data_IF_152857671256
#
_entry.id   IF_152857671256
#
_cell.length_a   1.000
_cell.length_b   1.000
_cell.length_c   1.000
_cell.angle_alpha   90.00
_cell.angle_beta   90.00
_cell.angle_gamma   90.00
#
_symmetry.space_group_name_H-M   'P 1'
#
loop_
_entity.id
_entity.type
_entity.pdbx_description
1 polymer ?
#
# COMPACT_ATOMS: atom_id res chain seq x y z
N UNK A 1 -45.23 -21.35 -9.74
CA UNK A 1 -45.08 -20.22 -9.80
C UNK A 1 -43.66 -19.48 -10.30
N UNK A 2 -43.08 -19.59 -11.46
CA UNK A 2 -41.61 -19.16 -11.66
C UNK A 2 -41.27 -18.04 -11.85
N UNK A 3 -40.68 -17.63 -11.10
CA UNK A 3 -39.42 -16.46 -10.50
C UNK A 3 -38.65 -16.18 -12.05
N UNK A 4 -39.15 -15.46 -13.13
CA UNK A 4 -38.26 -14.55 -13.96
C UNK A 4 -36.61 -13.69 -13.72
N UNK A 5 -36.12 -14.01 -13.75
CA UNK A 5 -34.87 -13.01 -13.69
C UNK A 5 -34.94 -12.23 -14.84
N UNK A 6 -35.07 -10.67 -14.90
CA UNK A 6 -33.95 -10.36 -16.41
C UNK A 6 -32.92 -9.80 -16.11
N UNK A 7 -31.85 -10.42 -15.91
CA UNK A 7 -30.61 -9.53 -16.48
C UNK A 7 -30.14 -10.71 -17.32
N UNK A 8 -30.34 -10.18 -18.58
CA UNK A 8 -29.52 -10.06 -19.93
C UNK A 8 -28.52 -9.38 -19.67
N UNK A 9 -27.24 -9.83 -19.45
CA UNK A 9 -25.96 -9.11 -19.48
C UNK A 9 -25.75 -9.34 -21.14
N UNK A 10 -25.51 -8.11 -21.63
CA UNK A 10 -25.05 -7.87 -22.86
C UNK A 10 -23.54 -8.19 -22.92
N UNK A 11 -23.19 -9.60 -23.11
CA UNK A 11 -21.98 -9.68 -23.56
C UNK A 11 -21.66 -8.59 -25.68
N UNK A 12 -21.39 -7.74 -25.33
CA UNK A 12 -21.06 -6.25 -26.65
C UNK A 12 -18.91 -6.88 -26.11
N UNK A 13 -18.65 -8.11 -26.55
CA UNK A 13 -17.12 -8.48 -26.93
C UNK A 13 -17.48 -8.08 -28.23
N UNK A 14 -17.10 -6.95 -29.33
CA UNK A 14 -16.60 -6.40 -29.97
C UNK A 14 -15.30 -5.54 -30.20
N UNK A 15 -14.18 -6.14 -29.59
CA UNK A 15 -13.17 -5.11 -31.07
C UNK A 15 -12.64 -4.21 -30.20
N UNK A 16 -11.67 -3.70 -29.76
CA UNK A 16 -10.74 -2.81 -29.87
C UNK A 16 -8.96 -3.07 -29.62
N UNK A 17 -8.82 -4.03 -30.38
CA UNK A 17 -7.02 -3.90 -30.42
C UNK A 17 -6.22 -2.89 -31.31
N UNK A 18 -6.98 -2.35 -31.98
CA UNK A 18 -6.54 -1.31 -32.93
C UNK A 18 -5.94 0.10 -32.26
N UNK A 19 -6.14 0.28 -30.72
CA UNK A 19 -4.95 1.60 -30.37
C UNK A 19 -4.09 0.94 -29.73
N UNK A 20 -3.52 0.16 -30.14
CA UNK A 20 -1.89 -0.37 -29.77
C UNK A 20 -0.85 0.55 -30.55
N UNK A 21 -0.98 1.21 -32.01
CA UNK A 21 -0.07 1.51 -32.62
C UNK A 21 -0.11 2.47 -32.77
N UNK A 22 -0.70 3.51 -32.70
CA UNK A 22 -0.34 5.52 -31.96
C UNK A 22 0.35 5.61 -30.82
N UNK A 23 0.32 4.83 -29.64
CA UNK A 23 1.20 5.57 -28.35
C UNK A 23 2.17 4.97 -28.55
N UNK A 24 2.70 4.10 -29.04
CA UNK A 24 3.85 3.36 -28.96
C UNK A 24 4.91 4.17 -30.29
N UNK A 25 4.24 4.83 -31.30
CA UNK A 25 4.45 5.25 -32.24
C UNK A 25 5.29 6.62 -32.01
N UNK A 26 4.36 7.65 -30.95
CA UNK A 26 4.03 8.93 -30.37
C UNK A 26 4.95 8.91 -29.14
N UNK A 27 5.57 7.70 -28.69
CA UNK A 27 6.32 7.46 -27.80
C UNK A 27 7.73 7.32 -28.38
N UNK A 28 8.21 6.45 -29.64
CA UNK A 28 8.68 6.84 -30.54
C UNK A 28 9.78 8.02 -30.79
N UNK A 29 8.94 9.12 -31.28
CA UNK A 29 8.93 10.09 -31.98
C UNK A 29 10.02 11.13 -31.26
N UNK A 30 9.15 10.78 -29.61
CA UNK A 30 9.83 11.99 -28.76
C UNK A 30 10.85 11.56 -28.33
N UNK A 31 11.42 10.56 -28.26
CA UNK A 31 13.08 9.84 -27.99
C UNK A 31 13.64 9.90 -29.82
N UNK A 32 13.11 9.94 -30.45
CA UNK A 32 13.94 10.49 -31.96
C UNK A 32 14.14 12.16 -31.57
N UNK A 33 13.23 12.63 -31.24
CA UNK A 33 13.09 13.86 -31.31
C UNK A 33 14.35 14.85 -30.30
N UNK A 34 14.23 13.64 -28.51
CA UNK A 34 14.95 13.96 -28.00
C UNK A 34 16.60 13.85 -27.99
N UNK A 35 16.70 12.97 -28.68
CA UNK A 35 18.13 12.42 -28.73
C UNK A 35 18.97 13.31 -30.32
N UNK A 36 17.73 13.28 -31.09
CA UNK A 36 18.48 14.35 -32.19
C UNK A 36 18.64 16.02 -31.78
N UNK A 37 17.61 16.35 -30.76
CA UNK A 37 18.20 17.33 -30.62
C UNK A 37 19.21 17.70 -29.69
N UNK A 38 19.68 16.76 -28.80
CA UNK A 38 20.43 16.98 -27.68
C UNK A 38 21.91 16.22 -28.57
N UNK A 39 21.94 15.86 -29.72
CA UNK A 39 22.96 15.66 -30.54
C UNK A 39 23.57 16.58 -30.94
N UNK A 40 22.52 17.73 -31.49
CA UNK A 40 22.42 19.47 -32.18
C UNK A 40 22.98 20.23 -31.43
N UNK A 41 22.63 20.03 -30.23
CA UNK A 41 23.52 20.74 -29.20
C UNK A 41 24.29 20.45 -28.84
N UNK A 42 25.24 19.31 -28.90
CA UNK A 42 26.46 18.44 -28.87
C UNK A 42 26.51 18.35 -26.90
N UNK A 43 25.64 18.43 -26.19
CA UNK A 43 25.86 18.25 -24.76
C UNK A 43 25.91 16.18 -24.52
N UNK A 44 27.05 16.27 -23.89
CA UNK A 44 26.75 15.02 -22.77
C UNK A 44 25.42 14.91 -22.15
N UNK A 45 25.22 13.56 -22.22
CA UNK A 45 24.21 13.24 -21.20
C UNK A 45 24.64 13.14 -19.32
N UNK A 46 25.45 13.49 -19.43
CA UNK A 46 26.14 13.93 -18.14
C UNK A 46 26.52 15.48 -17.58
N UNK A 47 26.88 16.01 -18.71
CA UNK A 47 26.53 17.71 -18.52
C UNK A 47 24.62 17.92 -18.43
N UNK A 48 24.01 17.13 -18.92
CA UNK A 48 22.38 17.28 -18.93
C UNK A 48 22.19 17.50 -17.77
N UNK A 49 22.56 16.06 -16.96
CA UNK A 49 21.83 15.47 -16.18
C UNK A 49 22.66 16.42 -14.71
N UNK A 50 23.62 16.73 -14.68
CA UNK A 50 23.96 18.35 -13.69
C UNK A 50 23.16 19.33 -14.02
N UNK A 51 22.89 19.71 -14.80
CA UNK A 51 22.26 20.75 -15.49
C UNK A 51 20.73 21.27 -15.03
N UNK A 52 20.05 19.62 -15.57
CA UNK A 52 18.64 19.49 -15.41
C UNK A 52 18.10 19.04 -13.86
N UNK A 53 19.13 18.26 -13.03
CA UNK A 53 19.04 18.09 -11.91
C UNK A 53 18.40 16.10 -11.97
N UNK A 54 18.24 16.09 -13.32
CA UNK A 54 17.70 14.67 -13.83
C UNK A 54 18.62 13.59 -13.35
N UNK A 55 18.72 12.57 -12.82
CA UNK A 55 19.44 11.45 -13.06
C UNK A 55 19.75 11.40 -13.97
N UNK A 56 21.66 10.89 -14.38
CA UNK A 56 22.04 9.87 -15.57
C UNK A 56 21.17 8.97 -15.96
N UNK A 57 20.86 8.15 -15.25
CA UNK A 57 20.16 6.83 -15.63
C UNK A 57 18.86 7.11 -16.33
N UNK A 58 18.17 7.95 -15.22
CA UNK A 58 16.90 8.12 -16.53
C UNK A 58 16.60 8.76 -17.80
N UNK A 59 17.59 9.89 -18.11
CA UNK A 59 18.29 10.44 -19.47
C UNK A 59 18.28 9.32 -20.59
N UNK A 60 19.78 8.03 -19.61
CA UNK A 60 19.78 6.86 -20.86
C UNK A 60 18.31 5.93 -20.81
N UNK A 61 17.79 5.72 -19.90
CA UNK A 61 16.79 4.86 -20.10
C UNK A 61 15.61 6.12 -21.13
N UNK A 62 15.43 7.31 -21.05
CA UNK A 62 14.63 7.89 -21.89
C UNK A 62 14.78 7.40 -23.65
N UNK A 63 16.74 7.55 -23.85
CA UNK A 63 17.13 7.75 -25.11
C UNK A 63 16.97 6.12 -25.61
N UNK A 64 16.85 5.27 -24.81
CA UNK A 64 16.60 3.72 -25.21
C UNK A 64 15.60 3.68 -24.82
N UNK A 65 14.51 3.89 -24.66
CA UNK A 65 12.94 3.89 -24.34
C UNK A 65 12.61 2.92 -23.36
N UNK A 66 13.49 2.80 -22.41
CA UNK A 66 12.79 1.87 -21.25
C UNK A 66 12.33 2.27 -20.49
N UNK A 67 11.17 2.22 -20.64
CA UNK A 67 9.87 2.49 -20.18
C UNK A 67 9.73 1.92 -18.82
N UNK A 68 10.40 1.22 -18.09
CA UNK A 68 10.05 0.72 -16.57
C UNK A 68 11.30 1.67 -15.89
N UNK A 69 12.42 1.80 -16.60
CA UNK A 69 13.06 2.72 -15.61
C UNK A 69 13.06 4.53 -15.95
N UNK A 70 11.74 4.93 -16.06
CA UNK A 70 10.97 6.33 -16.12
C UNK A 70 10.32 6.17 -14.73
N UNK A 71 10.46 7.64 -14.51
CA UNK A 71 9.94 7.69 -13.10
C UNK A 71 8.35 7.98 -12.90
N UNK A 72 7.77 7.87 -12.17
CA UNK A 72 6.49 8.15 -11.97
C UNK A 72 5.75 9.33 -12.81
N UNK A 73 4.72 8.99 -13.29
CA UNK A 73 4.34 9.44 -14.38
C UNK A 73 4.00 11.46 -13.55
N UNK A 74 4.13 12.14 -12.76
CA UNK A 74 4.33 13.22 -12.34
C UNK A 74 5.10 14.16 -12.17
N UNK A 75 6.32 13.20 -11.78
CA UNK A 75 7.42 13.57 -11.78
C UNK A 75 8.51 13.69 -12.91
N UNK A 76 7.76 12.63 -14.22
CA UNK A 76 8.17 12.83 -15.40
C UNK A 76 7.81 13.73 -16.40
N UNK A 77 6.44 14.19 -15.98
CA UNK A 77 5.56 14.91 -16.33
C UNK A 77 7.07 16.73 -16.05
N UNK A 78 7.29 16.81 -14.97
CA UNK A 78 7.87 18.11 -14.46
C UNK A 78 9.37 17.96 -15.15
N UNK A 79 9.80 16.98 -15.03
CA UNK A 79 11.54 16.71 -15.87
C UNK A 79 11.25 16.74 -17.44
N UNK A 80 10.09 16.47 -18.07
CA UNK A 80 10.15 16.84 -19.50
C UNK A 80 10.55 17.94 -19.52
N UNK A 81 9.64 19.30 -18.74
CA UNK A 81 9.48 20.61 -18.89
C UNK A 81 10.57 20.94 -19.08
N UNK A 82 11.58 20.80 -18.12
CA UNK A 82 13.20 21.08 -17.13
C UNK A 82 13.46 20.79 -18.84
N UNK A 83 13.67 19.56 -19.72
CA UNK A 83 14.34 19.17 -20.54
C UNK A 83 13.70 19.81 -22.08
N UNK A 84 12.52 20.36 -22.03
CA UNK A 84 12.12 21.42 -22.89
C UNK A 84 13.53 22.21 -23.42
N UNK A 85 12.93 23.45 -22.18
CA UNK A 85 13.53 24.38 -22.05
C UNK A 85 15.03 24.55 -21.96
N UNK A 86 15.78 23.16 -21.41
CA UNK A 86 17.29 22.98 -21.91
C UNK A 86 17.75 22.58 -23.11
N UNK A 87 16.66 22.62 -23.63
CA UNK A 87 17.12 21.53 -25.07
C UNK A 87 16.54 22.92 -26.39
N UNK A 88 16.04 24.05 -25.71
CA UNK A 88 15.28 24.76 -26.84
C UNK A 88 14.13 23.94 -27.73
N UNK A 89 13.41 23.26 -27.13
CA UNK A 89 12.57 22.35 -28.12
C UNK A 89 11.11 23.73 -27.47
N UNK A 90 10.01 22.99 -28.35
CA UNK A 90 8.72 23.76 -27.98
C UNK A 90 8.29 23.12 -27.12
N UNK A 91 7.33 23.95 -26.33
CA UNK A 91 6.73 23.58 -24.93
C UNK A 91 5.10 22.32 -25.16
N UNK A 92 5.88 20.99 -25.12
CA UNK A 92 5.12 19.93 -25.27
C UNK A 92 5.42 19.07 -26.39
N UNK A 93 6.47 19.45 -27.11
CA UNK A 93 7.16 18.54 -28.45
C UNK A 93 7.83 16.80 -27.74
N UNK A 94 8.21 17.22 -26.58
CA UNK A 94 8.08 15.88 -25.62
C UNK A 94 7.05 14.92 -24.48
N UNK A 95 5.93 15.34 -24.96
CA UNK A 95 5.06 14.73 -23.91
C UNK A 95 4.32 13.49 -24.46
N UNK A 96 5.30 12.77 -25.55
CA UNK A 96 5.30 11.35 -26.07
C UNK A 96 5.98 10.62 -25.25
N UNK A 97 6.73 11.12 -24.38
CA UNK A 97 7.50 10.55 -23.17
C UNK A 97 6.66 10.18 -21.99
N UNK A 98 5.68 10.87 -21.84
CA UNK A 98 4.86 10.73 -20.74
C UNK A 98 3.32 10.19 -21.26
N UNK A 99 3.44 9.81 -21.98
CA UNK A 99 2.77 8.57 -22.64
C UNK A 99 2.80 7.09 -22.25
N UNK A 100 2.83 6.80 -20.71
CA UNK A 100 3.25 5.84 -20.06
C UNK A 100 1.79 5.43 -20.01
N UNK A 101 2.00 4.46 -21.07
CA UNK A 101 0.42 3.18 -20.61
C UNK A 101 0.74 3.15 -19.26
N UNK A 102 -0.64 3.27 -18.46
CA UNK A 102 -0.86 3.32 -17.50
C UNK A 102 -0.54 1.82 -16.87
N UNK A 103 0.44 1.47 -16.52
CA UNK A 103 0.49 -0.16 -16.27
C UNK A 103 0.15 0.08 -15.29
N UNK A 104 -1.58 -0.46 -15.79
CA UNK A 104 -3.03 -0.91 -14.76
C UNK A 104 -2.47 -1.83 -13.61
N UNK A 105 -1.37 -1.02 -12.82
CA UNK A 105 -1.24 -1.30 -11.34
C UNK A 105 -2.39 -2.16 -10.82
N UNK A 106 -2.91 -3.03 -11.11
CA UNK A 106 -3.97 -4.05 -10.89
C UNK A 106 -4.37 -3.49 -9.37
N UNK A 107 -4.93 -2.14 -9.21
CA UNK A 107 -6.00 -2.09 -7.85
C UNK A 107 -6.75 -2.93 -7.87
N UNK A 108 -7.28 -3.67 -9.27
CA UNK A 108 -8.19 -4.61 -9.23
C UNK A 108 -7.34 -6.24 -9.06
N UNK A 109 -7.49 -5.88 -7.46
CA UNK A 109 -7.40 -7.55 -6.73
C UNK A 109 -6.31 -7.18 -5.44
N UNK A 110 -7.09 -6.67 -4.48
CA UNK A 110 -6.33 -7.31 -3.05
C UNK A 110 -7.31 -8.84 -2.94
N UNK A 111 -5.90 -9.85 -4.11
CA UNK A 111 -5.99 -11.31 -3.06
C UNK A 111 -4.94 -10.86 -2.19
N UNK A 112 -6.18 -10.86 -0.78
CA UNK A 112 -5.41 -10.75 0.39
C UNK A 112 -5.24 -12.08 0.84
N UNK A 113 -4.18 -12.56 0.29
CA UNK A 113 -3.32 -13.29 0.85
C UNK A 113 -2.60 -13.23 2.34
N UNK A 114 -3.55 -13.85 3.16
CA UNK A 114 -3.98 -13.62 4.72
C UNK A 114 -2.37 -14.66 5.08
N UNK A 115 -0.96 -14.98 4.18
CA UNK A 115 -0.29 -15.49 4.38
C UNK A 115 0.79 -14.68 4.63
N UNK A 116 1.08 -13.19 3.56
CA UNK A 116 2.23 -12.75 3.83
C UNK A 116 1.76 -11.49 5.48
N UNK A 117 3.19 -12.24 5.91
CA UNK A 117 2.72 -10.75 7.44
C UNK A 117 3.00 -9.27 6.94
N UNK A 118 3.33 -9.18 5.96
CA UNK A 118 3.55 -7.64 5.42
C UNK A 118 2.23 -6.82 5.26
N UNK A 119 1.53 -7.35 5.60
CA UNK A 119 -0.02 -6.27 5.63
C UNK A 119 -0.10 -5.91 6.91
N UNK A 120 0.63 -6.44 7.39
CA UNK A 120 0.41 -5.81 9.54
C UNK A 120 1.33 -4.91 9.26
N UNK A 121 2.44 -4.53 8.65
CA UNK A 121 3.62 -3.47 8.67
C UNK A 121 2.91 -2.39 7.76
N UNK A 122 1.99 -2.64 7.24
CA UNK A 122 1.40 -1.53 6.21
C UNK A 122 0.55 -0.38 7.04
N UNK A 123 -0.15 0.64 6.51
CA UNK A 123 -0.81 0.90 7.29
C UNK A 123 -2.44 0.46 7.13
N UNK A 124 -3.05 -0.20 6.80
CA UNK A 124 -4.03 -1.34 6.15
C UNK A 124 -3.95 -2.80 7.87
N UNK A 125 -2.73 -2.73 8.28
CA UNK A 125 -2.31 -3.58 9.73
C UNK A 125 -2.78 -2.50 11.05
N UNK A 126 -2.72 -1.54 10.53
CA UNK A 126 -2.68 -0.29 12.12
C UNK A 126 -4.63 -0.29 12.12
N UNK A 127 -4.85 -0.44 10.65
CA UNK A 127 -6.73 -0.29 10.72
C UNK A 127 -7.11 -1.64 11.32
N UNK A 128 -6.96 -2.41 10.79
CA UNK A 128 -7.13 -4.16 11.25
C UNK A 128 -6.71 -4.20 12.91
N UNK A 129 -5.59 -3.42 13.51
CA UNK A 129 -5.17 -3.52 15.23
C UNK A 129 -6.40 -2.96 15.61
N UNK A 130 -6.65 -1.35 15.12
CA UNK A 130 -7.76 -0.98 15.70
C UNK A 130 -9.46 -1.47 15.30
N UNK A 131 -9.44 -2.07 14.36
CA UNK A 131 -11.11 -3.04 14.61
C UNK A 131 -10.72 -3.92 15.73
N UNK A 132 -9.68 -4.65 15.89
CA UNK A 132 -9.55 -5.94 16.48
C UNK A 132 -9.59 -5.54 17.88
N UNK A 133 -8.90 -4.08 18.41
CA UNK A 133 -9.16 -3.58 19.90
C UNK A 133 -10.73 -3.37 19.76
N UNK A 134 -11.45 -2.73 19.12
CA UNK A 134 -12.94 -2.68 19.43
C UNK A 134 -13.79 -3.29 19.72
N UNK A 135 -13.13 -4.24 18.55
CA UNK A 135 -14.24 -5.85 19.11
C UNK A 135 -13.90 -6.14 20.26
N UNK A 136 -12.82 -6.43 20.84
CA UNK A 136 -12.14 -6.87 22.11
C UNK A 136 -12.71 -5.92 23.22
N UNK A 137 -12.92 -4.71 23.00
CA UNK A 137 -13.34 -3.59 24.41
C UNK A 137 -14.99 -4.34 24.26
N UNK A 138 -16.15 -4.05 23.10
CA UNK A 138 -17.02 -4.47 22.64
C UNK A 138 -17.27 -6.08 23.68
N UNK A 139 -16.84 -6.46 23.26
CA UNK A 139 -16.62 -8.37 24.05
C UNK A 139 -16.90 -8.55 24.89
N UNK A 140 -15.49 -7.72 26.08
CA UNK A 140 -15.57 -7.81 27.37
C UNK A 140 -16.65 -7.00 28.03
N UNK A 141 -16.99 -5.78 27.62
CA UNK A 141 -18.54 -4.67 27.64
C UNK A 141 -19.53 -6.18 27.51
N UNK A 142 -19.80 -6.34 26.52
CA UNK A 142 -20.69 -7.34 26.85
C UNK A 142 -20.99 -8.80 27.59
N UNK A 143 -19.92 -9.15 27.78
CA UNK A 143 -19.75 -10.00 28.92
C UNK A 143 -20.09 -9.65 30.66
N UNK A 144 -19.07 -8.32 30.50
CA UNK A 144 -19.72 -8.18 31.64
C UNK A 144 -21.28 -7.75 32.24
N UNK A 145 -21.47 -7.32 30.93
CA UNK A 145 -23.61 -6.72 31.20
C UNK A 145 -24.35 -8.31 31.39
N UNK A 146 -23.78 -9.81 30.42
CA UNK A 146 -24.06 -10.74 30.53
C UNK A 146 -23.97 -11.64 32.22
N UNK A 147 -22.75 -11.00 32.87
CA UNK A 147 -22.68 -11.44 34.12
C UNK A 147 -23.22 -10.61 35.30
N UNK A 148 -23.90 -9.64 35.03
CA UNK A 148 -24.71 -8.68 35.94
C UNK A 148 -25.95 -8.75 35.70
N UNK A 149 -26.80 -9.37 34.19
CA UNK A 149 -27.45 -9.73 34.22
C UNK A 149 -28.08 -11.14 34.85
N UNK A 150 -26.92 -12.17 35.22
CA UNK A 150 -27.50 -13.35 35.50
C UNK A 150 -26.70 -13.28 37.36
N UNK A 151 -26.57 -11.97 37.63
CA UNK A 151 -26.42 -11.32 39.56
C UNK A 151 -25.18 -12.54 39.90
N UNK A 152 -24.51 -12.55 38.99
CA UNK A 152 -23.02 -13.27 39.05
C UNK A 152 -21.67 -13.03 39.72
N UNK A 153 -21.92 -11.32 39.53
CA UNK A 153 -21.47 -10.42 40.52
C UNK A 153 -21.39 -11.02 41.64
N UNK A 154 -20.65 -11.64 42.05
CA UNK A 154 -19.98 -11.63 43.31
C UNK A 154 -19.29 -10.58 44.04
N UNK A 155 -19.91 -9.68 44.99
CA UNK A 155 -19.38 -8.36 45.62
C UNK A 155 -19.00 -8.92 46.66
N UNK A 156 -19.15 -9.82 46.99
CA UNK A 156 -18.61 -10.08 48.74
C UNK A 156 -16.95 -10.48 48.74
N UNK A 157 -16.67 -10.11 49.52
CA UNK A 157 -14.98 -9.84 49.85
C UNK A 157 -14.69 -11.09 49.97
N UNK A 158 -13.37 -11.69 48.98
CA UNK A 158 -13.14 -13.05 49.43
C UNK A 158 -12.74 -13.28 50.55
N UNK A 159 -12.97 -14.15 51.39
CA UNK A 159 -12.73 -14.58 53.12
C UNK A 159 -11.44 -14.92 52.96
N UNK A 160 -10.39 -14.58 53.33
CA UNK A 160 -8.92 -15.37 53.32
C UNK A 160 -9.38 -16.03 54.65
N UNK A 161 -9.50 -17.27 54.71
CA UNK A 161 -9.12 -18.30 55.64
C UNK A 161 -7.80 -18.36 56.38
N UNK A 162 -7.61 -17.63 57.76
CA UNK A 162 -6.48 -17.46 58.11
C UNK A 162 -5.91 -18.53 58.70
N UNK A 163 -5.68 -19.81 58.34
CA UNK A 163 -4.50 -21.34 59.02
C UNK A 163 -3.73 -20.05 59.87
N UNK A 164 -3.93 -20.20 61.15
CA UNK A 164 -3.21 -20.00 62.49
C UNK A 164 -2.68 -21.26 62.85
N UNK A 165 -1.79 -21.78 62.28
CA UNK A 165 -1.11 -23.09 62.60
C UNK A 165 -0.14 -22.30 64.20
N UNK A 166 -0.94 -22.37 65.47
CA UNK A 166 -0.30 -22.38 66.83
C UNK A 166 0.09 -23.86 67.24
N UNK A 167 1.51 -24.39 66.77
CA UNK A 167 2.11 -25.43 67.47
C UNK A 167 2.41 -24.99 68.79
N UNK A 168 1.83 -25.52 69.75
CA UNK A 168 1.99 -25.18 71.35
C UNK A 168 1.67 -26.00 72.38
N UNK A 169 1.40 -27.50 72.57
CA UNK A 169 1.07 -28.06 73.47
C UNK A 169 2.00 -29.79 73.87
N UNK A 170 3.29 -29.12 73.74
CA UNK A 170 4.27 -30.45 73.81
C UNK A 170 4.55 -30.28 75.53
N UNK A 171 4.28 -29.09 76.09
CA UNK A 171 5.06 -29.09 77.32
C UNK A 171 4.47 -29.63 78.77
N UNK A 172 3.14 -29.82 78.80
CA UNK A 172 2.43 -30.26 80.24
C UNK A 172 2.16 -31.70 80.42
N UNK A 173 3.42 -32.56 80.10
CA UNK A 173 3.47 -33.92 80.16
C UNK A 173 5.07 -34.49 81.03
N UNK A 174 5.63 -33.09 81.60
CA UNK A 174 6.94 -33.46 82.46
C UNK A 174 6.70 -32.84 83.47
N UNK A 175 5.55 -32.11 84.64
CA UNK A 175 5.83 -31.80 85.83
C UNK A 175 4.31 -32.22 86.33
N UNK A 176 4.56 -33.59 86.48
CA UNK A 176 3.99 -33.99 87.89
C UNK A 176 4.33 -35.50 88.16
N UNK A 177 5.29 -35.78 88.90
CA UNK A 177 6.10 -36.59 89.49
C UNK A 177 6.55 -35.82 90.75
#
# INVERSE_FOLDING_TARGET
MALNFPFKKSSTGLSDSNNKPRSDNEFSEAINLFKTQRVKIGISLETLSKETKISRNVLIAIENGWKKYLPEKTYLISMIKSLELKLNLEKGSLNGLSIQKDSINNVSKFKLNFINIDFLNSWIGSLLYFIIMLLSILALNSQQKYLIQINSISTEPIKMEKTFMEDGNVINKAKEN
#
